data_IF_097433271279
#
_entry.id   IF_097433271279
#
_cell.length_a   1.000
_cell.length_b   1.000
_cell.length_c   1.000
_cell.angle_alpha   90.00
_cell.angle_beta   90.00
_cell.angle_gamma   90.00
#
_symmetry.space_group_name_H-M   'P 1'
#
loop_
_entity.id
_entity.type
_entity.pdbx_description
1 polymer ?
#
# COMPACT_ATOMS: atom_id res chain seq x y z
N UNK A 1 -2.69 -10.67 4.40
CA UNK A 1 -3.13 -9.35 5.08
C UNK A 1 -4.58 -9.03 4.50
N UNK A 2 -5.42 -8.85 4.79
CA UNK A 2 -6.84 -8.24 4.54
C UNK A 2 -6.83 -7.15 3.83
N UNK A 3 -7.75 -6.48 2.74
CA UNK A 3 -7.75 -5.56 2.25
C UNK A 3 -8.44 -4.40 2.98
N UNK A 4 -8.20 -3.49 2.90
CA UNK A 4 -8.27 -2.38 3.81
C UNK A 4 -10.10 -1.45 3.62
N UNK A 5 -11.10 -2.03 3.90
CA UNK A 5 -12.43 -1.00 3.44
C UNK A 5 -12.38 0.13 2.93
N UNK A 6 -12.49 0.64 1.82
CA UNK A 6 -12.44 1.80 1.52
C UNK A 6 -13.87 2.22 0.19
N UNK A 7 -14.07 3.40 0.11
CA UNK A 7 -15.50 4.03 -0.64
C UNK A 7 -14.92 4.12 -1.95
N UNK A 8 -15.23 3.12 -3.34
CA UNK A 8 -14.39 2.73 -4.43
C UNK A 8 -14.87 4.11 -5.41
N UNK A 9 -13.72 4.53 -6.15
CA UNK A 9 -14.13 5.81 -6.66
C UNK A 9 -13.56 5.23 -8.30
N UNK A 10 -12.84 4.20 -8.36
CA UNK A 10 -12.25 4.06 -9.20
C UNK A 10 -10.95 2.89 -8.86
N UNK A 11 -11.09 1.65 -9.74
CA UNK A 11 -10.02 1.07 -9.98
C UNK A 11 -8.71 0.61 -10.36
N UNK A 12 -8.45 1.68 -11.20
CA UNK A 12 -7.72 1.57 -12.54
C UNK A 12 -5.90 2.15 -11.63
N UNK A 13 -4.97 1.70 -11.75
CA UNK A 13 -3.64 1.86 -11.14
C UNK A 13 -3.55 1.65 -9.31
N UNK A 14 -5.02 0.74 -8.93
CA UNK A 14 -4.73 0.24 -7.67
C UNK A 14 -3.78 -1.04 -7.44
N UNK A 15 -4.13 -1.89 -8.04
CA UNK A 15 -2.55 -3.16 -8.52
C UNK A 15 -1.15 -2.49 -8.42
N UNK A 16 -1.18 -1.68 -9.39
CA UNK A 16 -0.03 -0.58 -9.46
C UNK A 16 0.46 0.35 -7.95
N UNK A 17 -0.49 0.35 -7.57
CA UNK A 17 0.15 1.39 -6.07
C UNK A 17 0.48 0.22 -5.32
N UNK A 18 -0.47 -1.01 -5.56
CA UNK A 18 -0.10 -2.02 -4.40
C UNK A 18 1.49 -2.23 -4.52
N UNK A 19 1.80 -2.93 -5.73
CA UNK A 19 2.91 -3.33 -6.19
C UNK A 19 4.13 -2.66 -5.94
N UNK A 20 4.07 -1.14 -6.14
CA UNK A 20 4.78 0.21 -5.82
C UNK A 20 5.18 -0.01 -4.39
N UNK A 21 4.68 0.08 -3.71
CA UNK A 21 4.38 -0.35 -1.94
C UNK A 21 4.84 -1.23 -1.51
N UNK A 22 4.31 -2.36 -1.87
CA UNK A 22 5.38 -4.04 -1.91
C UNK A 22 6.57 -3.79 -2.04
N UNK A 23 6.72 -3.46 -3.21
CA UNK A 23 8.47 -3.45 -3.61
C UNK A 23 9.33 -2.27 -3.22
N UNK A 24 8.94 -0.96 -2.80
CA UNK A 24 9.33 0.04 -1.54
C UNK A 24 9.48 -0.60 -0.07
N UNK A 25 8.83 -1.34 -0.20
CA UNK A 25 8.80 -1.80 1.13
C UNK A 25 9.84 -3.09 1.42
N UNK A 26 10.16 -3.57 0.69
CA UNK A 26 11.19 -4.82 0.00
C UNK A 26 12.38 -4.31 -0.18
N UNK A 27 12.65 -3.79 -0.57
CA UNK A 27 14.09 -2.62 -1.07
C UNK A 27 14.57 -1.72 -0.07
N UNK A 28 13.60 -1.41 0.64
CA UNK A 28 14.31 -0.45 2.25
C UNK A 28 14.30 -1.81 3.74
N UNK A 29 13.82 -2.57 3.29
CA UNK A 29 14.46 -3.64 4.47
C UNK A 29 15.42 -4.26 3.75
N UNK A 30 15.54 -4.66 2.60
CA UNK A 30 16.90 -5.49 2.10
C UNK A 30 16.70 -7.20 2.06
N UNK A 31 17.63 -7.73 2.00
CA UNK A 31 17.77 -9.60 1.78
C UNK A 31 17.06 -9.74 3.42
N UNK A 32 17.85 -9.25 4.28
CA UNK A 32 18.05 -9.66 5.59
C UNK A 32 16.87 -9.70 6.57
N UNK A 33 15.77 -10.28 7.28
CA UNK A 33 14.84 -10.34 8.29
C UNK A 33 13.54 -9.78 7.65
N UNK A 34 13.23 -10.91 6.32
CA UNK A 34 11.80 -11.29 6.37
C UNK A 34 11.32 -11.71 6.84
N UNK A 35 10.93 -11.87 8.46
CA UNK A 35 10.33 -12.33 8.89
C UNK A 35 8.41 -12.39 8.70
N UNK A 36 7.83 -13.19 8.84
CA UNK A 36 6.31 -13.41 8.73
C UNK A 36 6.06 -11.35 9.34
N UNK A 37 5.96 -11.40 10.47
CA UNK A 37 5.57 -10.39 11.03
C UNK A 37 6.30 -8.39 10.28
N UNK A 38 7.18 -8.77 9.58
CA UNK A 38 7.51 -7.80 8.81
C UNK A 38 7.19 -7.71 7.26
N UNK A 39 6.73 -9.06 6.76
CA UNK A 39 5.89 -9.16 5.62
C UNK A 39 4.70 -8.78 5.50
N UNK A 40 3.94 -9.18 6.35
CA UNK A 40 2.82 -8.77 7.03
C UNK A 40 2.65 -7.10 7.20
N UNK A 41 3.38 -5.99 7.82
CA UNK A 41 3.60 -4.90 7.88
C UNK A 41 4.11 -4.12 6.82
N UNK A 42 4.60 -5.05 5.42
CA UNK A 42 5.00 -4.29 4.18
C UNK A 42 3.37 -4.44 3.54
N UNK A 43 3.16 -5.92 3.68
CA UNK A 43 1.10 -6.31 2.79
C UNK A 43 0.78 -5.38 3.72
N UNK A 44 0.58 -4.96 4.71
CA UNK A 44 -0.33 -3.95 5.09
C UNK A 44 -0.24 -2.11 4.73
N UNK A 45 0.86 -1.88 4.58
CA UNK A 45 1.15 -0.52 3.63
C UNK A 45 0.90 -0.52 2.36
N UNK A 46 1.27 -2.00 1.28
CA UNK A 46 0.85 -1.70 0.01
C UNK A 46 -0.78 -2.02 0.12
N UNK A 47 -1.55 -3.07 1.29
CA UNK A 47 -2.93 -2.45 0.94
C UNK A 47 -3.46 -1.42 0.91
N UNK A 48 -3.06 -0.45 1.94
CA UNK A 48 -3.18 1.00 2.20
C UNK A 48 -3.03 1.80 1.00
N UNK A 49 -2.21 1.52 0.50
CA UNK A 49 -1.82 1.93 -0.93
C UNK A 49 -2.84 2.27 -2.17
N UNK A 50 -3.33 0.79 -2.61
CA UNK A 50 -4.19 0.04 -2.95
C UNK A 50 -5.53 1.27 -2.86
N UNK A 51 -5.47 1.07 -1.61
CA UNK A 51 -6.85 1.68 -1.05
C UNK A 51 -6.94 2.95 -0.72
N UNK A 52 -6.40 3.70 -0.77
CA UNK A 52 -6.28 4.96 -1.24
C UNK A 52 -6.33 5.54 -2.63
N UNK A 53 -5.58 4.49 -3.64
CA UNK A 53 -5.68 4.72 -5.51
C UNK A 53 -7.55 4.17 -5.73
N UNK A 54 -7.76 3.58 -5.11
CA UNK A 54 -9.20 3.09 -5.44
C UNK A 54 -10.47 4.28 -4.88
N UNK A 55 -9.80 5.17 -4.05
CA UNK A 55 -10.48 5.99 -3.70
C UNK A 55 -10.61 7.15 -4.41
N UNK A 56 -9.43 7.09 -5.19
CA UNK A 56 -9.41 8.45 -6.52
C UNK A 56 -9.60 8.13 -7.44
N UNK A 57 -10.77 9.50 -8.64
CA UNK A 57 -10.46 8.72 -10.19
C UNK A 57 -9.25 8.63 -10.64
N UNK A 58 -9.53 7.41 -11.59
CA UNK A 58 -8.01 7.34 -12.31
C UNK A 58 -6.71 6.74 -11.53
N UNK A 59 -5.90 6.48 -12.13
CA UNK A 59 -4.16 6.19 -11.44
C UNK A 59 -3.73 7.05 -11.35
N UNK A 60 -3.97 7.34 -9.71
CA UNK A 60 -3.76 8.41 -9.00
C UNK A 60 -3.32 7.75 -7.23
N UNK A 61 -1.60 7.04 -7.51
CA UNK A 61 -1.32 6.75 -6.27
C UNK A 61 -0.68 7.62 -5.30
N UNK A 62 -0.49 7.19 -3.85
CA UNK A 62 -0.59 8.27 -2.90
C UNK A 62 0.85 8.60 -2.57
N UNK A 63 0.86 9.78 -2.16
CA UNK A 63 2.22 10.16 -1.43
C UNK A 63 2.68 9.19 -0.69
N UNK A 64 3.99 9.84 -0.30
CA UNK A 64 4.49 8.78 1.09
C UNK A 64 4.05 9.23 2.62
N UNK A 65 3.74 10.67 2.44
CA UNK A 65 2.94 11.02 3.48
C UNK A 65 1.46 11.17 3.81
N UNK A 66 1.01 10.52 2.12
CA UNK A 66 -0.20 10.44 2.74
C UNK A 66 -0.64 8.81 3.08
N UNK A 67 0.85 7.79 2.47
CA UNK A 67 0.39 6.63 2.81
C UNK A 67 0.90 6.62 4.33
N UNK A 68 1.85 7.54 5.41
CA UNK A 68 2.20 7.35 6.73
C UNK A 68 0.39 8.11 7.25
N UNK A 69 -0.29 8.58 7.13
CA UNK A 69 -0.95 9.19 7.31
C UNK A 69 -2.72 8.37 7.40
N UNK A 70 -2.13 7.58 6.24
CA UNK A 70 -3.32 6.30 5.98
C UNK A 70 -3.17 5.14 7.22
N UNK A 71 -1.69 4.79 7.28
CA UNK A 71 -1.59 3.73 8.64
C UNK A 71 -1.34 4.01 9.59
N UNK A 72 -1.70 5.71 10.65
CA UNK A 72 -2.16 6.01 11.55
C UNK A 72 -3.51 6.09 12.08
N UNK A 73 -4.47 5.71 10.83
CA UNK A 73 -5.67 6.06 11.11
C UNK A 73 -6.27 4.11 11.53
#
# INVERSE_FOLDING_TARGET
VPAIPSVVADTIGAGDSYMSALILGLLLRGSDGLAPTVLERIGTTASMAAAITVGRPGANPPTHRELLAGMAR
#
